data_IF_179768323719
#
_entry.id   IF_179768323719
#
_cell.length_a   1.000
_cell.length_b   1.000
_cell.length_c   1.000
_cell.angle_alpha   90.00
_cell.angle_beta   90.00
_cell.angle_gamma   90.00
#
_symmetry.space_group_name_H-M   'P 1'
#
loop_
_entity.id
_entity.type
_entity.pdbx_description
1 polymer ?
#
# COMPACT_ATOMS: atom_id res chain seq x y z
N UNK A 1 0.29 -16.49 4.09
CA UNK A 1 -0.99 -16.12 3.98
C UNK A 1 -1.56 -14.77 4.72
N UNK A 2 -1.96 -14.02 4.13
CA UNK A 2 -2.42 -12.54 4.63
C UNK A 2 -4.39 -12.99 3.79
N UNK A 3 -4.74 -12.86 5.08
CA UNK A 3 -6.43 -12.64 5.08
C UNK A 3 -6.48 -11.25 5.24
N UNK A 4 -7.59 -10.33 4.89
CA UNK A 4 -8.43 -9.15 4.29
C UNK A 4 -9.56 -9.65 4.63
N UNK A 5 -10.57 -9.71 5.81
CA UNK A 5 -11.96 -9.85 6.43
C UNK A 5 -12.45 -8.05 6.30
N UNK A 6 -13.79 -8.05 5.74
CA UNK A 6 -14.39 -6.77 5.91
C UNK A 6 -15.60 -7.47 6.83
N UNK A 7 -15.13 -7.58 8.36
CA UNK A 7 -16.32 -7.90 9.41
C UNK A 7 -16.65 -6.12 9.65
N UNK A 8 -17.95 -5.70 9.87
CA UNK A 8 -18.63 -4.45 10.31
C UNK A 8 -17.67 -3.14 9.77
N UNK A 9 -17.82 -2.55 8.79
CA UNK A 9 -17.06 -1.49 8.36
C UNK A 9 -16.37 -0.96 8.56
N UNK A 10 -15.17 -1.88 9.53
CA UNK A 10 -13.82 -1.47 10.31
C UNK A 10 -13.11 -2.22 8.96
N UNK A 11 -11.97 -1.64 8.19
CA UNK A 11 -11.22 -2.21 7.45
C UNK A 11 -10.20 -2.50 8.47
N UNK A 12 -9.51 -4.15 8.21
CA UNK A 12 -8.43 -4.54 8.81
C UNK A 12 -7.34 -5.63 8.08
N UNK A 13 -6.13 -5.19 8.34
CA UNK A 13 -5.28 -6.06 7.30
C UNK A 13 -3.85 -6.47 8.45
N UNK A 14 -3.38 -7.57 8.45
CA UNK A 14 -2.41 -8.47 8.91
C UNK A 14 -1.55 -8.94 7.73
N UNK A 15 -0.03 -8.68 8.47
CA UNK A 15 1.10 -9.02 7.40
C UNK A 15 1.77 -9.46 8.14
N UNK A 16 2.49 -10.85 7.54
CA UNK A 16 3.95 -11.41 8.11
C UNK A 16 3.61 -11.86 9.61
N UNK A 17 4.54 -11.80 9.92
CA UNK A 17 4.60 -12.34 11.70
C UNK A 17 3.82 -10.95 12.59
N UNK A 18 2.56 -11.24 12.09
CA UNK A 18 2.00 -10.04 12.86
C UNK A 18 1.82 -10.17 14.63
N UNK A 19 1.96 -11.42 15.12
CA UNK A 19 1.98 -11.56 16.56
C UNK A 19 3.55 -11.64 16.96
N UNK A 20 4.65 -11.35 16.12
CA UNK A 20 6.22 -11.50 17.09
C UNK A 20 6.37 -12.68 17.36
N UNK A 21 6.21 -13.52 16.64
CA UNK A 21 6.17 -15.09 17.24
C UNK A 21 7.62 -15.31 16.94
N UNK A 22 8.52 -14.56 16.06
CA UNK A 22 9.77 -14.64 15.85
C UNK A 22 10.66 -13.81 17.16
N UNK A 23 11.92 -14.79 17.83
CA UNK A 23 12.61 -14.29 18.98
C UNK A 23 13.14 -12.81 18.75
N UNK A 24 12.55 -12.14 19.98
CA UNK A 24 13.78 -10.91 19.93
C UNK A 24 13.31 -9.79 19.17
N UNK A 25 12.42 -10.29 18.47
CA UNK A 25 11.62 -9.11 17.82
C UNK A 25 10.64 -8.64 18.61
N UNK A 26 10.88 -6.55 17.93
CA UNK A 26 10.59 -5.78 18.81
C UNK A 26 9.15 -5.23 17.94
N UNK A 27 8.15 -4.15 18.80
CA UNK A 27 7.08 -3.74 18.25
C UNK A 27 6.75 -2.38 18.37
N UNK A 28 6.53 -1.77 17.53
CA UNK A 28 6.04 -0.19 18.01
C UNK A 28 4.28 -0.60 17.73
N UNK A 29 4.05 0.10 18.65
CA UNK A 29 2.06 0.31 18.66
C UNK A 29 1.68 1.77 18.47
N UNK A 30 0.88 2.04 17.92
CA UNK A 30 0.14 3.14 17.44
C UNK A 30 -1.07 2.82 17.86
N UNK A 31 -1.55 4.22 19.24
CA UNK A 31 -3.23 3.39 18.93
C UNK A 31 -3.87 4.84 19.30
N UNK A 32 -5.83 5.23 18.51
CA UNK A 32 -6.21 6.82 18.95
C UNK A 32 -7.38 6.04 18.58
N UNK A 33 -7.75 5.63 20.07
CA UNK A 33 -9.02 5.46 20.38
C UNK A 33 -10.22 6.52 19.81
N UNK A 34 -9.94 7.69 20.01
CA UNK A 34 -10.99 8.97 19.18
C UNK A 34 -11.36 8.50 17.62
N UNK A 35 -10.34 8.24 16.62
CA UNK A 35 -10.64 7.57 15.56
C UNK A 35 -10.52 5.86 15.41
N UNK A 36 -10.44 5.09 16.65
CA UNK A 36 -10.96 3.97 16.67
C UNK A 36 -9.53 3.23 15.69
N UNK A 37 -8.58 3.61 15.38
CA UNK A 37 -7.10 3.34 14.88
C UNK A 37 -6.06 2.62 15.84
N UNK A 38 -6.10 1.30 15.33
CA UNK A 38 -4.71 0.26 15.83
C UNK A 38 -4.16 0.24 14.90
N UNK A 39 -2.58 0.47 14.84
CA UNK A 39 -1.60 0.30 14.33
C UNK A 39 -0.23 -0.79 15.14
N UNK A 40 0.27 -1.68 14.86
CA UNK A 40 1.35 -2.71 14.98
C UNK A 40 2.16 -3.20 13.94
N UNK A 41 3.28 -2.81 14.45
CA UNK A 41 4.13 -3.18 13.49
C UNK A 41 5.14 -4.02 14.43
N UNK A 42 5.73 -5.46 13.62
CA UNK A 42 6.65 -5.99 14.07
C UNK A 42 7.84 -6.52 13.58
N UNK A 43 9.24 -6.02 14.24
CA UNK A 43 10.42 -5.70 12.98
C UNK A 43 11.30 -6.66 14.40
N UNK A 44 12.62 -7.37 13.53
CA UNK A 44 13.89 -7.45 13.89
C UNK A 44 14.41 -6.98 14.96
N UNK A 45 14.76 -7.93 15.54
CA UNK A 45 16.18 -7.09 16.82
C UNK A 45 17.12 -6.17 16.59
N UNK A 46 17.57 -6.12 15.27
CA UNK A 46 18.07 -5.01 14.91
C UNK A 46 17.63 -3.68 14.25
N UNK A 47 16.44 -3.74 14.24
CA UNK A 47 15.54 -3.02 13.60
C UNK A 47 15.37 -2.54 12.23
N UNK A 48 16.06 -3.51 11.34
CA UNK A 48 16.26 -3.29 10.12
C UNK A 48 15.64 -3.84 9.16
N UNK A 49 14.29 -5.01 9.54
CA UNK A 49 13.54 -5.47 8.10
C UNK A 49 12.35 -5.56 9.43
N UNK A 50 11.12 -5.33 8.58
CA UNK A 50 9.43 -5.85 9.12
C UNK A 50 9.56 -7.09 8.76
N UNK A 51 9.08 -7.71 10.17
CA UNK A 51 8.44 -9.04 10.06
C UNK A 51 6.72 -8.71 9.39
N UNK A 52 6.25 -8.04 10.09
CA UNK A 52 5.08 -8.11 10.12
C UNK A 52 4.42 -6.71 10.59
N UNK A 53 3.22 -7.00 10.38
CA UNK A 53 1.91 -5.81 11.03
C UNK A 53 0.71 -5.71 10.99
N UNK A 54 -0.24 -5.12 12.08
CA UNK A 54 -1.35 -5.33 12.12
C UNK A 54 -1.82 -3.98 11.89
N UNK A 55 -2.57 -3.72 11.07
CA UNK A 55 -3.87 -2.34 10.99
C UNK A 55 -5.42 -2.62 11.23
N UNK A 56 -5.64 -1.96 11.71
CA UNK A 56 -7.68 -1.79 12.04
C UNK A 56 -7.54 -0.20 12.49
N UNK A 57 -8.86 0.24 11.33
CA UNK A 57 -9.11 0.90 10.96
C UNK A 57 -8.98 1.79 10.43
N UNK A 58 -7.59 2.47 10.14
CA UNK A 58 -7.26 3.14 8.93
C UNK A 58 -6.00 2.14 8.45
N UNK A 59 -6.03 1.82 7.27
CA UNK A 59 -5.28 0.79 6.75
C UNK A 59 -4.65 1.38 5.34
N UNK A 60 -4.34 2.33 5.52
CA UNK A 60 -3.81 3.17 3.79
C UNK A 60 -2.51 2.92 4.12
N UNK A 61 -1.87 2.65 5.31
CA UNK A 61 -0.19 2.12 4.92
C UNK A 61 0.13 0.70 4.58
N UNK A 62 -0.88 -0.28 5.02
CA UNK A 62 -0.94 -1.53 4.39
C UNK A 62 0.07 -1.91 2.98
N UNK A 63 -0.47 -1.18 1.78
CA UNK A 63 0.03 -1.29 0.58
C UNK A 63 2.00 -1.38 0.88
N UNK A 64 2.06 -0.23 1.26
CA UNK A 64 3.40 -0.19 1.77
C UNK A 64 3.92 -1.09 2.91
N UNK A 65 3.53 -1.36 3.31
CA UNK A 65 4.22 -2.39 4.93
C UNK A 65 4.11 -3.66 3.93
N UNK A 66 3.28 -4.47 3.33
CA UNK A 66 3.48 -5.37 2.49
C UNK A 66 4.56 -5.52 1.60
N UNK A 67 4.43 -4.50 0.88
CA UNK A 67 6.08 -3.99 0.10
C UNK A 67 7.26 -4.86 0.63
N UNK A 68 7.27 -4.12 1.73
CA UNK A 68 8.62 -3.85 3.11
C UNK A 68 9.07 -5.22 3.21
N UNK A 69 7.98 -5.82 3.59
CA UNK A 69 7.91 -7.31 4.27
C UNK A 69 8.11 -8.28 2.85
N UNK A 70 7.51 -8.32 1.53
CA UNK A 70 7.70 -9.23 0.60
C UNK A 70 9.09 -9.22 -0.01
N UNK A 71 9.50 -7.76 -0.40
CA UNK A 71 10.61 -7.86 -0.44
C UNK A 71 11.82 -7.21 -0.02
N UNK A 72 11.85 -7.90 1.26
CA UNK A 72 12.44 -7.17 2.78
C UNK A 72 13.40 -6.15 2.53
N UNK A 73 12.73 -5.29 2.20
CA UNK A 73 13.62 -3.87 2.33
C UNK A 73 13.77 -3.50 3.22
N UNK A 74 14.86 -2.78 3.67
CA UNK A 74 15.48 -2.34 4.98
C UNK A 74 14.60 -1.13 5.21
N UNK A 75 14.39 -1.27 6.60
CA UNK A 75 13.42 -0.42 7.22
C UNK A 75 14.30 1.08 7.62
N UNK A 76 13.37 2.24 7.45
CA UNK A 76 13.65 3.77 7.92
C UNK A 76 14.59 3.55 9.68
N UNK A 77 15.56 4.43 9.96
CA UNK A 77 16.04 4.78 11.02
C UNK A 77 14.89 4.73 12.36
N UNK A 78 13.63 5.18 11.74
CA UNK A 78 12.84 5.28 12.70
C UNK A 78 11.76 4.71 12.04
N UNK A 79 11.06 3.37 12.18
CA UNK A 79 10.24 2.58 12.10
C UNK A 79 8.88 2.79 12.08
N UNK A 80 8.82 3.75 13.49
CA UNK A 80 7.72 4.28 13.97
C UNK A 80 6.71 5.04 12.95
N UNK A 81 7.46 5.58 11.96
CA UNK A 81 6.79 6.88 11.71
C UNK A 81 6.43 6.33 9.99
N UNK A 82 6.38 5.29 9.66
CA UNK A 82 5.38 4.03 8.98
C UNK A 82 4.17 4.00 9.47
N UNK A 83 4.03 3.91 10.94
CA UNK A 83 2.74 3.42 11.40
C UNK A 83 1.98 5.11 11.94
N UNK A 84 2.89 5.84 12.46
CA UNK A 84 2.28 7.63 12.31
C UNK A 84 0.94 8.19 11.71
N UNK A 85 -0.09 8.89 11.74
CA UNK A 85 -0.55 9.96 11.61
C UNK A 85 0.49 10.77 10.68
N UNK A 86 -0.43 11.38 9.25
CA UNK A 86 0.36 12.06 8.50
C UNK A 86 0.77 13.70 9.06
N UNK A 87 0.09 14.01 9.97
CA UNK A 87 0.65 15.39 10.66
C UNK A 87 1.81 15.19 12.16
N UNK A 88 1.91 14.03 12.32
CA UNK A 88 2.60 13.16 13.36
C UNK A 88 4.11 13.03 13.06
N UNK A 89 4.07 12.72 11.18
CA UNK A 89 5.37 11.72 10.50
C UNK A 89 5.84 13.49 9.35
N UNK A 90 6.49 13.97 9.60
CA UNK A 90 7.33 14.56 8.37
C UNK A 90 7.90 13.94 7.20
N UNK A 91 6.64 13.76 6.44
CA UNK A 91 7.13 13.05 5.50
C UNK A 91 7.13 11.60 5.57
N UNK A 92 5.80 10.56 5.39
CA UNK A 92 5.84 9.40 5.47
C UNK A 92 6.76 9.16 4.55
N UNK A 93 7.65 7.84 5.20
CA UNK A 93 8.76 7.44 3.81
C UNK A 93 7.99 6.23 2.91
N UNK A 94 7.49 6.27 1.51
CA UNK A 94 6.65 5.67 0.65
C UNK A 94 7.80 5.08 -0.10
N UNK A 95 7.77 3.57 -0.21
CA UNK A 95 8.04 2.63 -1.23
C UNK A 95 8.06 3.61 -2.73
N UNK A 96 9.06 4.53 -3.16
CA UNK A 96 8.33 4.67 -4.31
C UNK A 96 8.52 3.79 -5.43
N UNK A 97 7.58 3.72 -5.94
CA UNK A 97 7.11 3.19 -7.33
C UNK A 97 8.08 2.67 -8.30
N UNK A 98 9.30 3.28 -8.51
CA UNK A 98 10.67 2.87 -8.87
C UNK A 98 11.40 1.77 -8.34
N UNK A 99 10.92 1.62 -7.11
CA UNK A 99 11.99 1.04 -6.38
C UNK A 99 11.35 -0.58 -6.24
N UNK A 100 10.19 -0.27 -6.58
CA UNK A 100 9.68 -1.90 -6.81
C UNK A 100 10.30 -2.99 -8.23
N UNK A 101 10.25 -4.11 -7.67
CA UNK A 101 10.80 -4.83 -8.66
C UNK A 101 9.74 -5.25 -9.54
N UNK A 102 9.88 -5.60 -11.24
CA UNK A 102 8.87 -5.53 -12.21
C UNK A 102 7.87 -6.69 -11.88
N UNK A 103 8.01 -7.87 -10.95
CA UNK A 103 7.24 -8.79 -10.42
C UNK A 103 6.41 -8.78 -9.17
N UNK A 104 6.66 -7.14 -8.63
CA UNK A 104 6.15 -6.92 -7.50
C UNK A 104 4.62 -6.60 -8.04
N UNK A 105 3.89 -7.48 -6.83
CA UNK A 105 2.41 -7.64 -7.10
C UNK A 105 1.69 -6.29 -6.58
N UNK A 106 0.99 -5.59 -7.53
CA UNK A 106 0.20 -4.11 -7.67
C UNK A 106 -0.86 -4.39 -7.44
N UNK A 107 -1.35 -5.47 -7.92
CA UNK A 107 -3.60 -5.29 -7.45
C UNK A 107 -3.07 -7.03 -7.23
N UNK A 108 -3.29 -7.40 -5.89
CA UNK A 108 -3.72 -8.96 -5.49
C UNK A 108 -4.78 -9.53 -6.08
N UNK A 109 -6.42 -8.54 -6.42
CA UNK A 109 -7.75 -9.22 -6.60
C UNK A 109 -7.15 -9.98 -8.41
N UNK A 110 -6.38 -9.15 -9.15
CA UNK A 110 -6.54 -10.12 -10.55
C UNK A 110 -4.57 -10.17 -10.72
N UNK A 111 -3.58 -10.85 -9.81
CA UNK A 111 -2.48 -10.92 -10.09
C UNK A 111 -1.67 -10.18 -10.72
N UNK A 112 -1.65 -8.10 -10.70
CA UNK A 112 -1.43 -8.15 -11.64
C UNK A 112 -0.10 -7.21 -11.16
N UNK A 113 1.38 -7.28 -11.50
CA UNK A 113 2.64 -6.95 -11.23
C UNK A 113 2.63 -5.68 -11.82
N UNK A 114 3.82 -5.02 -11.52
CA UNK A 114 4.40 -3.74 -12.01
C UNK A 114 4.52 -3.87 -13.20
N UNK A 115 5.26 -5.43 -13.56
CA UNK A 115 5.50 -5.35 -15.29
C UNK A 115 4.50 -5.79 -15.90
N UNK A 116 2.81 -5.74 -15.67
CA UNK A 116 2.33 -6.33 -16.28
C UNK A 116 1.30 -4.53 -16.80
N UNK A 117 1.79 -3.34 -15.73
CA UNK A 117 1.41 -1.97 -16.09
C UNK A 117 2.65 -1.66 -17.47
N UNK A 118 3.82 -1.78 -16.92
CA UNK A 118 5.05 -1.90 -18.16
C UNK A 118 4.36 -2.20 -19.44
N UNK A 119 4.12 -3.02 -19.19
CA UNK A 119 3.41 -4.00 -20.40
C UNK A 119 2.26 -3.12 -21.45
N UNK A 120 1.15 -3.00 -20.33
CA UNK A 120 0.29 -2.01 -20.70
C UNK A 120 0.35 -0.72 -21.11
N UNK A 121 1.60 0.00 -20.49
CA UNK A 121 1.68 1.07 -20.90
C UNK A 121 2.02 1.17 -22.31
N UNK A 122 2.82 0.14 -22.31
CA UNK A 122 4.52 -0.03 -23.84
C UNK A 122 3.16 -0.13 -25.21
N UNK A 123 2.28 -1.08 -24.84
CA UNK A 123 1.30 -1.08 -25.51
C UNK A 123 0.31 0.16 -25.76
N UNK A 124 0.92 1.00 -25.30
CA UNK A 124 -0.12 2.68 -25.88
C UNK A 124 -1.48 3.27 -24.83
N UNK A 125 -1.25 2.11 -23.65
CA UNK A 125 -2.83 2.23 -22.51
C UNK A 125 -1.77 3.47 -21.78
N UNK A 126 -2.21 4.50 -22.36
CA UNK A 126 -1.77 6.03 -21.38
C UNK A 126 -2.81 6.19 -20.48
N UNK A 127 -4.09 5.90 -20.33
CA UNK A 127 -5.11 6.08 -19.54
C UNK A 127 -5.37 5.17 -18.31
N UNK A 128 -5.93 5.46 -17.41
CA UNK A 128 -6.49 4.64 -15.89
C UNK A 128 -7.53 4.08 -16.52
N UNK A 129 -8.41 4.23 -17.66
CA UNK A 129 -9.12 3.38 -17.86
C UNK A 129 -8.68 2.54 -18.71
N UNK A 130 -7.65 2.71 -19.74
CA UNK A 130 -6.87 1.95 -20.51
C UNK A 130 -6.27 0.56 -20.06
N UNK A 131 -5.26 1.16 -18.97
CA UNK A 131 -4.69 0.63 -18.41
C UNK A 131 -5.63 -0.47 -16.91
N UNK A 132 -6.58 -0.23 -16.92
CA UNK A 132 -7.81 -1.22 -16.59
C UNK A 132 -8.91 -2.35 -17.17
N UNK A 133 -8.66 -1.86 -18.73
CA UNK A 133 -9.17 -2.42 -19.76
C UNK A 133 -8.13 -3.91 -19.70
N UNK A 134 -6.98 -3.43 -20.25
CA UNK A 134 -5.64 -4.16 -20.37
C UNK A 134 -4.77 -5.11 -19.32
N UNK A 135 -4.95 -4.53 -18.19
CA UNK A 135 -4.81 -5.75 -16.76
C UNK A 135 -6.43 -6.49 -15.84
N UNK A 136 -7.20 -6.22 -16.86
CA UNK A 136 -8.43 -6.52 -16.29
C UNK A 136 -8.53 -6.21 -14.59
N UNK A 137 -7.92 -5.08 -14.28
CA UNK A 137 -7.74 -4.36 -12.92
C UNK A 137 -9.33 -3.66 -12.37
N UNK A 138 -10.07 -3.76 -11.90
CA UNK A 138 -11.22 -3.24 -11.69
C UNK A 138 -11.79 -1.78 -10.88
N UNK A 139 -10.48 -1.58 -9.94
CA UNK A 139 -10.91 -0.71 -9.06
C UNK A 139 -9.48 -0.22 -7.89
N UNK A 140 -8.37 -0.25 -8.42
CA UNK A 140 -7.13 0.40 -7.21
C UNK A 140 -6.36 1.48 -8.10
N UNK A 141 -6.14 1.98 -9.65
CA UNK A 141 -5.28 2.20 -10.50
C UNK A 141 -5.54 3.93 -9.93
N UNK A 142 -6.31 4.30 -9.64
CA UNK A 142 -6.07 5.88 -9.56
C UNK A 142 -5.25 6.62 -8.44
N UNK A 143 -4.78 6.08 -7.89
CA UNK A 143 -3.69 6.64 -7.13
C UNK A 143 -1.94 6.10 -7.67
N UNK A 144 -1.94 5.08 -8.44
CA UNK A 144 -0.33 5.28 -8.67
C UNK A 144 -0.09 5.92 -9.94
N UNK A 145 -1.57 6.41 -10.86
CA UNK A 145 -0.94 7.00 -11.84
C UNK A 145 -0.99 8.25 -11.48
N UNK A 146 -1.23 9.42 -10.50
CA UNK A 146 -1.22 10.93 -9.39
C UNK A 146 0.21 10.91 -9.50
N UNK A 147 1.14 9.61 -8.81
CA UNK A 147 2.19 10.30 -8.35
C UNK A 147 3.30 10.36 -9.44
N UNK A 148 3.34 9.99 -10.60
CA UNK A 148 3.81 9.57 -11.80
C UNK A 148 3.70 11.25 -12.84
N UNK A 149 2.91 11.78 -12.83
CA UNK A 149 2.37 12.96 -13.81
C UNK A 149 1.34 13.81 -13.27
N UNK A 150 2.47 14.80 -12.91
CA UNK A 150 1.30 16.07 -12.59
C UNK A 150 0.10 16.60 -13.01
N UNK A 151 -0.15 16.60 -14.64
CA UNK A 151 -0.83 17.24 -15.27
C UNK A 151 -1.58 16.17 -16.05
N UNK A 152 -2.44 15.11 -15.24
CA UNK A 152 -3.54 14.58 -16.12
C UNK A 152 -5.04 14.80 -15.14
N UNK A 153 -5.28 15.65 -14.11
CA UNK A 153 -6.51 15.74 -13.59
C UNK A 153 -7.81 16.87 -14.25
N UNK A 154 -7.21 17.61 -15.23
CA UNK A 154 -8.38 18.17 -15.98
C UNK A 154 -9.41 18.18 -17.47
N UNK A 155 -9.60 16.67 -17.05
CA UNK A 155 -10.50 15.96 -18.11
C UNK A 155 -11.43 14.70 -17.55
N UNK A 156 -11.80 15.11 -16.28
CA UNK A 156 -12.94 14.08 -15.80
C UNK A 156 -14.17 14.90 -15.15
N UNK A 157 -14.73 15.42 -15.76
CA UNK A 157 -15.94 16.46 -15.34
C UNK A 157 -16.85 16.94 -16.20
N UNK A 158 -17.24 16.06 -17.19
CA UNK A 158 -18.23 16.67 -18.37
C UNK A 158 -19.16 15.80 -18.30
N UNK A 159 -20.48 15.33 -17.79
CA UNK A 159 -21.49 14.33 -17.90
C UNK A 159 -22.37 15.00 -18.96
N UNK A 160 -22.71 13.96 -20.08
CA UNK A 160 -23.69 14.06 -21.47
C UNK A 160 -24.89 14.57 -20.51
N UNK A 161 -25.61 15.97 -20.87
CA UNK A 161 -26.74 15.90 -20.70
C UNK A 161 -27.59 15.22 -21.69
N UNK A 162 -28.43 14.75 -21.50
CA UNK A 162 -29.98 13.62 -22.41
C UNK A 162 -30.78 14.82 -22.75
N UNK A 163 -31.02 14.77 -24.07
CA UNK A 163 -32.19 14.87 -24.90
C UNK A 163 -32.23 13.82 -25.45
#
# INVERSE_FOLDING_TARGET
>A
MSAKLKLLGVDVGGIGDAHGRTPNARSYVYLDESKEVYKRLVVSEDNKTLLGAVLVGDTSDYGNLLQLVLNAIELPENPDSLILPAHASSGKPSIGVDKLPESAQICSCFDVTKGDLIKAINKGCHTVAALKAETKSRNRLRRLYSAGHPGAERRAGQKPESK
#
